data_IF_182103542160
#
_entry.id   IF_182103542160
#
_cell.length_a   1.000
_cell.length_b   1.000
_cell.length_c   1.000
_cell.angle_alpha   90.00
_cell.angle_beta   90.00
_cell.angle_gamma   90.00
#
_symmetry.space_group_name_H-M   'P 1'
#
loop_
_entity.id
_entity.type
_entity.pdbx_description
1 polymer ?
#
# COMPACT_ATOMS: atom_id res chain seq x y z
N UNK A 1 1.65 -11.22 -10.29
CA UNK A 1 2.18 -12.58 -9.63
C UNK A 1 0.90 -13.32 -9.80
N UNK A 2 1.23 -14.41 -10.21
CA UNK A 2 -0.14 -15.41 -9.98
C UNK A 2 -0.57 -16.32 -9.05
N UNK A 3 0.63 -16.60 -8.45
CA UNK A 3 1.01 -17.51 -7.38
C UNK A 3 1.38 -17.43 -6.00
N UNK A 4 0.50 -16.61 -4.83
CA UNK A 4 1.35 -16.24 -4.18
C UNK A 4 1.03 -17.40 -2.67
N UNK A 5 2.04 -17.99 -1.76
CA UNK A 5 1.74 -18.21 -0.40
C UNK A 5 0.24 -17.71 0.16
N UNK A 6 0.01 -18.98 0.77
CA UNK A 6 -1.18 -18.11 1.56
C UNK A 6 -0.70 -17.44 2.76
N UNK A 7 0.28 -17.39 3.09
CA UNK A 7 0.38 -16.51 4.69
C UNK A 7 2.04 -15.57 3.68
N UNK A 8 1.39 -14.32 3.02
CA UNK A 8 3.00 -13.85 2.43
C UNK A 8 2.26 -12.29 2.29
N UNK A 9 3.50 -11.37 2.20
CA UNK A 9 3.44 -9.96 2.42
C UNK A 9 4.12 -9.69 0.95
N UNK A 10 3.09 -8.40 0.53
CA UNK A 10 3.10 -7.78 -0.88
C UNK A 10 3.74 -6.60 -0.99
N UNK A 11 4.62 -6.30 -0.92
CA UNK A 11 5.10 -4.81 -1.28
C UNK A 11 4.98 -4.19 -2.52
N UNK A 12 3.87 -3.36 -3.27
CA UNK A 12 3.01 -3.03 -4.52
C UNK A 12 3.76 -1.62 -4.65
N UNK A 13 4.62 -0.92 -5.20
CA UNK A 13 5.26 -0.08 -5.48
C UNK A 13 5.30 0.47 -7.09
N UNK A 14 4.93 -0.21 -8.06
CA UNK A 14 4.63 -0.04 -9.22
C UNK A 14 4.02 0.82 -9.84
N UNK A 15 2.72 0.41 -9.05
CA UNK A 15 1.18 1.17 -9.42
C UNK A 15 0.98 2.76 -9.25
N UNK A 16 2.00 3.71 -9.73
CA UNK A 16 2.37 5.04 -9.40
C UNK A 16 1.41 6.12 -10.25
N UNK A 17 0.75 5.43 -11.18
CA UNK A 17 0.59 6.34 -12.11
C UNK A 17 -1.19 5.84 -12.57
N UNK A 18 -2.14 6.30 -13.42
CA UNK A 18 -3.00 5.80 -13.89
C UNK A 18 -2.63 5.43 -15.23
N UNK A 19 -3.06 4.16 -15.01
CA UNK A 19 -2.93 2.90 -16.42
C UNK A 19 -1.62 1.46 -15.59
N UNK A 20 -1.19 1.83 -14.58
CA UNK A 20 -0.21 1.03 -14.51
C UNK A 20 -1.18 0.07 -13.43
N UNK A 21 -0.41 -1.06 -13.31
CA UNK A 21 -0.70 -2.28 -12.46
C UNK A 21 0.23 -3.33 -12.12
N UNK A 22 0.16 -3.92 -11.04
CA UNK A 22 1.42 -4.98 -10.85
C UNK A 22 0.48 -6.23 -10.31
N UNK A 23 -0.56 -5.95 -9.72
CA UNK A 23 -1.68 -7.64 -9.29
C UNK A 23 -2.50 -7.74 -9.85
N UNK A 24 -3.17 -8.82 -9.87
CA UNK A 24 -4.46 -8.84 -10.43
C UNK A 24 -5.19 -8.49 -9.88
N UNK A 25 -6.90 -8.78 -10.32
CA UNK A 25 -7.76 -8.37 -9.20
C UNK A 25 -8.06 -9.63 -8.07
N UNK A 26 -8.39 -11.08 -8.17
CA UNK A 26 -8.24 -11.99 -7.56
C UNK A 26 -7.26 -11.62 -6.06
N UNK A 27 -6.19 -11.46 -6.19
CA UNK A 27 -4.94 -11.58 -5.54
C UNK A 27 -5.72 -10.40 -4.41
N UNK A 28 -6.31 -9.03 -4.79
CA UNK A 28 -6.37 -8.05 -4.42
C UNK A 28 -7.68 -8.30 -3.57
N UNK A 29 -8.64 -9.01 -4.34
CA UNK A 29 -9.92 -9.33 -3.33
C UNK A 29 -9.64 -10.07 -2.55
N UNK A 30 -8.34 -10.85 -2.33
CA UNK A 30 -8.40 -12.41 -1.76
C UNK A 30 -7.50 -11.56 -0.26
N UNK A 31 -6.70 -10.98 -0.64
CA UNK A 31 -6.36 -10.04 0.53
C UNK A 31 -7.04 -9.79 2.33
N UNK A 32 -6.21 -10.50 3.13
CA UNK A 32 -6.52 -10.51 4.56
C UNK A 32 -5.77 -9.06 4.84
N UNK A 33 -5.37 -8.10 4.87
CA UNK A 33 -4.99 -6.72 4.99
C UNK A 33 -4.68 -6.41 3.92
N UNK A 34 -5.40 -5.05 3.49
CA UNK A 34 -4.71 -3.89 2.22
C UNK A 34 -4.66 -2.38 2.95
N UNK A 35 -3.30 -2.36 2.98
CA UNK A 35 -2.72 -1.44 3.43
C UNK A 35 -1.89 -0.13 2.54
N UNK A 36 -2.35 0.95 2.26
CA UNK A 36 -1.65 1.97 1.63
C UNK A 36 -1.40 3.20 2.26
N UNK A 37 -0.47 3.77 1.66
CA UNK A 37 0.29 5.56 1.62
C UNK A 37 -0.89 6.02 2.12
N UNK A 38 -1.76 6.35 0.84
CA UNK A 38 -3.14 7.16 0.66
C UNK A 38 -3.98 6.52 0.04
N UNK A 39 -5.49 6.54 0.48
CA UNK A 39 -6.34 5.53 -0.10
C UNK A 39 -7.25 6.43 -1.29
N UNK A 40 -6.98 8.02 -1.43
CA UNK A 40 -7.11 8.35 -2.69
C UNK A 40 -6.85 8.56 -3.52
N UNK A 41 -4.62 8.36 -3.22
CA UNK A 41 -4.17 7.91 -4.52
C UNK A 41 -3.93 6.52 -5.32
N UNK A 42 -4.63 5.04 -3.83
CA UNK A 42 -4.52 4.07 -4.85
C UNK A 42 -5.97 4.14 -5.51
N UNK A 43 -7.01 4.54 -5.47
CA UNK A 43 -8.30 4.29 -5.99
C UNK A 43 -7.77 5.27 -7.47
N UNK A 44 -6.88 6.27 -7.50
CA UNK A 44 -7.03 7.18 -8.13
C UNK A 44 -6.09 6.42 -9.47
N UNK A 45 -4.73 5.90 -9.00
CA UNK A 45 -3.77 5.40 -9.96
C UNK A 45 -2.73 4.16 -9.12
N UNK A 46 -3.68 3.67 -7.96
CA UNK A 46 -2.61 2.78 -7.63
C UNK A 46 -3.23 1.71 -7.84
N UNK A 47 -2.99 0.41 -7.29
CA UNK A 47 -3.59 -0.90 -7.51
C UNK A 47 -4.95 -1.11 -7.24
N UNK A 48 -5.73 0.05 -6.85
CA UNK A 48 -7.08 -0.06 -6.48
C UNK A 48 -7.77 0.42 -7.53
N UNK A 49 -7.18 1.46 -8.84
CA UNK A 49 -8.07 1.93 -10.01
C UNK A 49 -8.55 1.17 -10.98
N UNK A 50 -8.97 -0.05 -10.83
CA UNK A 50 -9.89 -0.95 -11.41
C UNK A 50 -10.96 -1.47 -11.46
N UNK A 51 -11.49 -1.17 -10.31
CA UNK A 51 -12.62 -2.29 -9.79
C UNK A 51 -12.85 -1.61 -8.43
N UNK A 52 -14.05 -1.57 -8.23
CA UNK A 52 -14.49 -1.18 -7.03
C UNK A 52 -14.46 -2.16 -6.23
N UNK A 53 -14.20 -2.40 -4.75
CA UNK A 53 -13.86 -2.96 -3.76
C UNK A 53 -14.78 -3.09 -2.82
N UNK A 54 -15.98 -3.47 -2.51
CA UNK A 54 -17.08 -3.73 -1.90
C UNK A 54 -16.43 -4.14 0.01
N UNK A 55 -16.17 -5.12 -0.15
CA UNK A 55 -15.68 -6.13 0.77
C UNK A 55 -14.73 -5.88 1.23
N UNK A 56 -13.59 -5.09 0.67
CA UNK A 56 -11.84 -5.17 1.08
C UNK A 56 -12.31 -3.65 2.22
N UNK A 57 -11.51 -4.02 3.27
CA UNK A 57 -10.91 -2.99 4.29
C UNK A 57 -9.45 -1.96 3.79
N UNK A 58 -9.65 -0.85 3.26
CA UNK A 58 -8.48 -0.16 2.98
C UNK A 58 -7.82 0.78 4.05
N UNK A 59 -6.70 0.43 4.68
CA UNK A 59 -6.80 1.40 5.91
C UNK A 59 -5.29 1.82 5.44
N UNK A 60 -5.13 2.96 5.40
CA UNK A 60 -3.84 4.12 5.57
C UNK A 60 -2.89 3.23 6.53
N UNK A 61 -1.51 3.88 5.88
CA UNK A 61 -0.61 3.53 7.50
C UNK A 61 -0.67 4.97 8.09
N UNK A 62 -1.19 6.14 7.71
CA UNK A 62 -1.32 7.00 8.92
C UNK A 62 -2.50 6.42 9.57
N UNK A 63 -3.26 5.07 9.48
CA UNK A 63 -4.53 5.14 10.43
C UNK A 63 -3.75 4.34 11.56
N UNK A 64 -2.94 3.03 10.92
CA UNK A 64 -2.19 2.80 11.23
C UNK A 64 -1.34 2.14 12.07
N UNK A 65 -0.55 3.51 11.94
CA UNK A 65 0.20 4.12 12.98
C UNK A 65 -0.66 4.84 14.05
N UNK A 66 -1.31 5.66 13.59
CA UNK A 66 -2.04 6.24 14.74
C UNK A 66 -2.78 5.66 15.99
N UNK A 67 -3.13 4.25 15.31
CA UNK A 67 -4.33 3.45 16.73
C UNK A 67 -3.47 2.57 16.65
N UNK A 68 -2.44 1.88 16.55
CA UNK A 68 -1.35 1.30 17.30
C UNK A 68 -1.65 -0.39 16.43
N UNK A 69 -2.50 -0.45 15.55
CA UNK A 69 -2.63 -1.46 14.59
C UNK A 69 -1.53 -2.74 14.53
N UNK A 70 -1.89 -4.12 14.38
CA UNK A 70 -0.98 -4.69 13.77
C UNK A 70 -1.20 -5.75 12.61
N UNK A 71 -0.96 -5.34 11.62
CA UNK A 71 -0.84 -6.26 10.61
C UNK A 71 -1.32 -8.21 11.51
N UNK A 72 -2.18 -9.12 10.46
CA UNK A 72 -2.14 -10.48 11.06
C UNK A 72 -1.79 -10.76 10.26
N UNK A 73 -0.35 -11.33 10.02
CA UNK A 73 0.47 -11.63 8.67
C UNK A 73 0.40 -13.29 8.62
N UNK A 74 -0.38 -13.27 9.29
CA UNK A 74 -0.56 -15.34 9.20
C UNK A 74 -2.03 -15.80 9.35
N UNK A 75 -2.47 -14.73 8.79
CA UNK A 75 -4.03 -15.33 8.29
C UNK A 75 -4.57 -15.20 6.90
N UNK A 76 -3.03 -14.86 6.28
CA UNK A 76 -3.70 -14.56 4.45
C UNK A 76 -2.36 -13.47 4.16
N UNK A 77 -2.91 -13.00 2.75
CA UNK A 77 -2.24 -12.11 2.28
C UNK A 77 -2.36 -10.93 2.73
N UNK A 78 -1.05 -10.15 2.95
CA UNK A 78 -1.21 -8.61 3.41
C UNK A 78 -0.76 -7.79 2.26
N UNK A 79 -0.83 -6.56 1.63
CA UNK A 79 -0.86 -5.98 0.56
C UNK A 79 -0.61 -4.56 1.34
N UNK A 80 0.97 -3.80 0.66
CA UNK A 80 1.25 -2.38 0.97
C UNK A 80 1.32 -1.88 -0.61
N UNK A 81 0.49 -1.08 -0.89
CA UNK A 81 -0.20 -0.22 -2.04
C UNK A 81 0.64 1.18 -1.61
N UNK A 82 2.03 1.31 -2.04
CA UNK A 82 2.67 2.96 -2.65
C UNK A 82 2.52 3.20 -3.61
N UNK A 83 1.73 4.40 -3.65
CA UNK A 83 1.75 5.02 -4.68
C UNK A 83 2.78 6.57 -4.60
N UNK A 84 3.77 6.67 -4.14
CA UNK A 84 4.77 7.42 -3.67
C UNK A 84 3.83 8.32 -3.15
N UNK A 85 4.17 9.20 -1.94
CA UNK A 85 3.13 10.87 -1.58
C UNK A 85 4.13 11.44 -1.13
N UNK A 86 4.05 12.90 -1.88
CA UNK A 86 5.72 14.02 -1.61
C UNK A 86 5.46 13.76 -0.39
N UNK A 87 4.70 13.56 0.43
CA UNK A 87 5.22 14.18 1.53
C UNK A 87 6.25 13.01 1.96
N UNK A 88 6.16 12.06 1.54
CA UNK A 88 7.37 11.05 2.12
C UNK A 88 8.73 11.64 1.78
N UNK A 89 8.56 12.13 0.32
CA UNK A 89 9.60 12.59 -0.13
C UNK A 89 10.32 13.66 0.55
N UNK A 90 9.76 14.35 0.75
CA UNK A 90 10.25 15.62 1.72
C UNK A 90 10.51 15.37 3.10
N UNK A 91 10.11 14.29 3.70
CA UNK A 91 10.57 13.71 5.11
C UNK A 91 11.66 13.23 5.01
N UNK A 92 12.36 12.33 3.99
CA UNK A 92 13.16 11.88 3.85
C UNK A 92 14.52 12.92 3.52
N UNK A 93 13.79 13.96 2.39
CA UNK A 93 14.74 14.93 1.83
C UNK A 93 15.20 15.89 2.94
N UNK A 94 14.59 16.15 4.57
CA UNK A 94 14.38 16.78 5.74
C UNK A 94 15.66 16.02 5.95
N UNK A 95 15.42 14.38 6.45
CA UNK A 95 16.74 13.65 7.84
C UNK A 95 17.89 14.10 6.60
N UNK A 96 17.82 13.69 5.05
CA UNK A 96 18.64 13.61 4.77
C UNK A 96 19.74 15.00 5.29
N UNK A 97 18.87 15.91 4.86
CA UNK A 97 19.85 17.62 4.72
C UNK A 97 20.28 17.46 6.70
N UNK A 98 19.38 17.67 7.45
CA UNK A 98 19.75 17.23 8.92
C UNK A 98 20.40 16.88 9.29
N UNK A 99 21.43 15.66 8.84
CA UNK A 99 22.15 14.77 9.01
C UNK A 99 23.45 15.00 8.03
N UNK A 100 22.95 15.58 7.61
CA UNK A 100 24.44 16.42 6.07
C UNK A 100 24.92 18.00 6.66
N UNK A 101 24.04 18.47 7.25
CA UNK A 101 23.97 19.84 7.34
C UNK A 101 23.50 20.58 8.90
N UNK A 102 22.88 19.79 9.52
CA UNK A 102 22.35 19.90 11.00
C UNK A 102 23.63 19.36 11.65
#
# INVERSE_FOLDING_TARGET
ILNLKSNCHVNAVGADAVGKRELMTNVIDGAADFICDDPKQAFHSGELQYNEWPHLDVVSMQHLIENHKTMQLDKGVSIFDSTGVALEDIAIAELIYRLTYG
#
